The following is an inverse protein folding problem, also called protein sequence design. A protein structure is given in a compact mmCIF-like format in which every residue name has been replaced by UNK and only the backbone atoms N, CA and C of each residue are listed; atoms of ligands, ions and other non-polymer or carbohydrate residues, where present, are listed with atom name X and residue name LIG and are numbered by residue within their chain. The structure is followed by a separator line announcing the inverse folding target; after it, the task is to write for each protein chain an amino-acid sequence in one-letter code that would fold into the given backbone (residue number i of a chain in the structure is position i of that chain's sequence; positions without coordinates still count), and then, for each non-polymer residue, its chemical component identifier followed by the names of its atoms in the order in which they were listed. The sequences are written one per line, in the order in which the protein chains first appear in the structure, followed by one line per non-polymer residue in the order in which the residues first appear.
data_IF_377044727217
#
_entry.id   IF_377044727217
#
_cell.length_a   1.000
_cell.length_b   1.000
_cell.length_c   1.000
_cell.angle_alpha   90.00
_cell.angle_beta   90.00
_cell.angle_gamma   90.00
#
_symmetry.space_group_name_H-M   'P 1'
#
loop_
_entity.id
_entity.type
_entity.pdbx_description
1 polymer ?
#
# COMPACT_ATOMS: atom_id res chain seq x y z
N UNK A 1 -24.50 -45.53 0.38
CA UNK A 1 -25.20 -43.50 0.78
C UNK A 1 -23.43 -43.90 0.58
N UNK A 2 -23.40 -42.61 -0.31
CA UNK A 2 -22.06 -42.08 -0.75
C UNK A 2 -22.15 -40.59 -0.68
N UNK A 3 -21.27 -40.31 0.91
CA UNK A 3 -21.27 -38.60 0.78
C UNK A 3 -20.17 -38.19 0.12
N UNK A 4 -20.49 -37.13 -0.38
CA UNK A 4 -19.42 -36.61 -1.07
C UNK A 4 -18.56 -35.87 -0.69
N UNK A 5 -17.21 -35.92 -0.42
CA UNK A 5 -16.04 -34.83 0.02
C UNK A 5 -16.33 -33.55 -0.57
N UNK A 6 -16.47 -32.59 0.19
CA UNK A 6 -16.14 -31.12 -0.27
C UNK A 6 -15.25 -30.56 -0.72
N UNK A 7 -14.63 -30.66 -1.92
CA UNK A 7 -13.04 -29.80 -2.74
C UNK A 7 -13.59 -28.77 -2.73
N UNK A 8 -13.58 -27.76 -1.70
CA UNK A 8 -13.12 -26.04 -1.72
C UNK A 8 -12.12 -25.57 -2.31
N UNK A 9 -12.93 -25.36 -3.49
CA UNK A 9 -12.42 -24.62 -5.33
C UNK A 9 -11.70 -23.53 -4.89
N UNK A 10 -10.82 -23.01 -4.79
CA UNK A 10 -9.85 -21.70 -4.23
C UNK A 10 -10.43 -20.87 -5.46
N UNK A 11 -10.67 -19.59 -4.94
CA UNK A 11 -11.26 -19.05 -5.80
C UNK A 11 -10.48 -18.20 -7.03
N UNK A 12 -10.51 -18.41 -8.28
CA UNK A 12 -9.45 -17.85 -9.11
C UNK A 12 -9.08 -16.70 -9.30
N UNK A 13 -8.02 -16.19 -9.58
CA UNK A 13 -7.02 -15.00 -9.06
C UNK A 13 -8.38 -13.47 -9.57
N UNK A 14 -8.52 -12.46 -8.74
CA UNK A 14 -9.66 -11.94 -9.29
C UNK A 14 -8.19 -10.76 -9.78
N UNK A 15 -8.23 -11.06 -11.33
CA UNK A 15 -7.92 -9.98 -12.30
C UNK A 15 -8.14 -8.60 -11.77
N UNK A 16 -7.82 -7.64 -11.14
CA UNK A 16 -8.11 -6.38 -10.82
C UNK A 16 -8.31 -6.06 -12.16
N UNK A 17 -9.81 -5.63 -12.36
CA UNK A 17 -10.15 -4.59 -13.82
C UNK A 17 -9.39 -3.20 -13.41
N UNK A 18 -8.76 -3.15 -14.26
CA UNK A 18 -8.11 -1.34 -13.83
C UNK A 18 -9.04 -0.68 -14.05
N UNK A 19 -9.67 0.48 -13.24
CA UNK A 19 -10.60 1.33 -13.10
C UNK A 19 -10.88 2.66 -14.07
N UNK A 20 -9.71 2.06 -14.74
CA UNK A 20 -9.57 3.29 -15.83
C UNK A 20 -10.64 2.89 -17.38
N UNK A 21 -11.30 3.77 -17.46
CA UNK A 21 -12.54 4.04 -17.87
C UNK A 21 -11.66 5.26 -18.78
N UNK A 22 -11.40 4.56 -20.31
CA UNK A 22 -10.71 5.17 -21.25
C UNK A 22 -10.89 6.77 -21.07
N UNK A 23 -9.25 7.10 -20.82
CA UNK A 23 -9.23 8.71 -20.43
C UNK A 23 -9.83 9.61 -21.11
N UNK A 24 -10.99 10.49 -20.72
CA UNK A 24 -11.04 11.26 -21.77
C UNK A 24 -10.67 12.45 -22.36
N UNK A 25 -9.43 12.22 -21.82
CA UNK A 25 -8.22 13.32 -22.21
C UNK A 25 -7.76 12.92 -23.40
N UNK A 26 -7.64 14.06 -24.26
CA UNK A 26 -7.15 14.43 -26.10
C UNK A 26 -5.60 14.10 -25.46
N UNK A 27 -4.97 13.06 -25.52
CA UNK A 27 -3.68 13.01 -25.64
C UNK A 27 -2.54 13.59 -26.23
N UNK A 28 -3.12 13.72 -27.82
CA UNK A 28 -2.59 14.19 -28.85
C UNK A 28 -2.52 15.91 -28.43
N UNK A 29 -3.29 16.54 -28.58
CA UNK A 29 -3.73 17.81 -28.08
C UNK A 29 -2.43 18.19 -26.87
N UNK A 30 -2.32 17.13 -25.84
CA UNK A 30 -1.46 17.73 -24.62
C UNK A 30 -0.02 17.56 -25.86
N UNK A 31 -0.09 16.61 -26.77
CA UNK A 31 1.82 16.10 -27.13
C UNK A 31 1.80 17.03 -28.18
N UNK A 32 1.23 17.97 -28.75
CA UNK A 32 1.51 19.11 -29.94
C UNK A 32 2.01 20.13 -29.10
N UNK A 33 2.56 20.84 -29.47
CA UNK A 33 3.83 21.60 -29.57
C UNK A 33 3.38 23.39 -29.40
N UNK A 34 1.74 22.99 -28.22
CA UNK A 34 1.39 24.39 -28.32
C UNK A 34 1.77 25.25 -27.12
N UNK A 35 1.66 26.12 -27.08
CA UNK A 35 2.03 27.26 -25.89
C UNK A 35 1.93 26.69 -24.49
N UNK A 36 3.09 26.06 -24.14
CA UNK A 36 3.53 25.52 -22.42
C UNK A 36 2.56 26.47 -22.18
N UNK A 37 1.50 26.00 -21.34
CA UNK A 37 1.32 27.22 -20.00
C UNK A 37 2.10 27.46 -18.86
N UNK A 38 2.45 29.04 -19.30
CA UNK A 38 3.38 29.20 -18.34
C UNK A 38 2.82 29.61 -16.89
N UNK A 39 3.52 29.30 -15.81
CA UNK A 39 2.70 29.42 -14.77
C UNK A 39 2.11 30.44 -14.44
N UNK A 40 1.17 30.93 -14.44
CA UNK A 40 -0.31 31.75 -13.86
C UNK A 40 0.18 31.89 -12.82
N UNK A 41 0.12 33.71 -12.69
CA UNK A 41 -0.07 34.34 -11.49
C UNK A 41 -0.48 34.01 -10.05
N UNK A 42 -1.91 33.30 -10.62
CA UNK A 42 -3.03 32.87 -9.93
C UNK A 42 -2.44 31.14 -9.32
N UNK A 43 -0.96 30.64 -9.46
CA UNK A 43 -0.92 29.87 -8.94
C UNK A 43 0.83 29.59 -8.93
N UNK A 44 1.41 30.08 -7.72
CA UNK A 44 2.44 30.21 -7.75
C UNK A 44 3.52 29.08 -7.41
N UNK A 45 2.36 27.71 -6.57
CA UNK A 45 2.47 26.66 -6.17
C UNK A 45 3.36 25.43 -7.38
N UNK A 46 2.49 25.95 -8.33
CA UNK A 46 2.78 25.64 -9.87
C UNK A 46 4.30 25.66 -10.47
N UNK A 47 4.89 26.75 -10.30
CA UNK A 47 6.03 27.87 -10.66
C UNK A 47 6.79 26.23 -9.98
N UNK A 48 8.40 26.04 -11.41
CA UNK A 48 9.04 24.81 -11.29
C UNK A 48 9.84 25.35 -10.34
N UNK A 49 10.54 26.40 -9.91
CA UNK A 49 11.01 26.67 -8.83
C UNK A 49 10.53 25.71 -7.40
N UNK A 50 9.44 25.86 -7.46
CA UNK A 50 8.95 25.21 -6.25
C UNK A 50 9.01 23.45 -6.14
N UNK A 51 8.40 22.54 -7.72
CA UNK A 51 8.47 21.66 -7.85
C UNK A 51 9.78 21.15 -7.56
N UNK A 52 11.01 21.85 -8.00
CA UNK A 52 12.54 21.23 -7.90
C UNK A 52 12.79 21.57 -6.27
N UNK A 53 12.29 22.69 -5.79
CA UNK A 53 12.33 22.46 -4.17
C UNK A 53 11.55 21.03 -3.75
N UNK A 54 10.45 20.73 -3.64
CA UNK A 54 9.70 19.65 -3.32
C UNK A 54 10.82 18.56 -3.63
N UNK A 55 11.37 18.01 -2.33
CA UNK A 55 12.47 17.09 -1.55
C UNK A 55 11.91 15.98 -1.95
N UNK A 56 12.07 15.58 -3.57
CA UNK A 56 11.78 14.08 -3.97
C UNK A 56 12.88 13.67 -3.02
N UNK A 57 12.41 12.81 -2.30
CA UNK A 57 13.30 11.79 -1.03
C UNK A 57 13.71 10.71 -1.90
N UNK A 58 14.52 11.13 -2.91
CA UNK A 58 15.70 10.04 -3.45
C UNK A 58 16.97 9.68 -2.44
N UNK A 59 16.24 8.28 -1.94
CA UNK A 59 17.62 7.70 -0.98
C UNK A 59 16.30 7.10 -0.13
N UNK A 60 15.43 7.21 0.21
CA UNK A 60 14.54 5.93 0.79
C UNK A 60 14.49 4.67 0.21
N UNK A 61 15.43 3.61 0.87
CA UNK A 61 15.57 2.72 0.40
C UNK A 61 14.55 2.08 0.89
N UNK A 62 13.46 1.13 -0.11
CA UNK A 62 12.25 0.65 0.33
C UNK A 62 12.56 -0.48 1.37
N UNK A 63 11.60 -0.03 2.16
CA UNK A 63 11.66 -1.09 3.48
C UNK A 63 11.34 -2.52 2.88
N UNK A 64 11.88 -3.54 3.35
CA UNK A 64 11.22 -4.84 2.85
C UNK A 64 10.13 -4.62 3.41
N UNK A 65 9.08 -5.17 2.41
CA UNK A 65 7.28 -5.65 2.63
C UNK A 65 7.44 -6.56 3.42
N UNK A 66 6.07 -6.53 4.56
CA UNK A 66 5.90 -7.60 5.83
C UNK A 66 5.46 -9.03 4.93
N UNK A 67 5.69 -9.64 5.25
CA UNK A 67 5.05 -11.04 5.02
C UNK A 67 3.76 -11.10 5.44
N UNK A 68 2.43 -11.65 4.98
CA UNK A 68 0.91 -11.81 5.60
C UNK A 68 1.19 -13.14 5.32
N UNK A 69 1.11 -13.59 7.07
CA UNK A 69 1.03 -15.01 7.34
C UNK A 69 -0.14 -15.31 7.74
N UNK A 70 -0.74 -16.77 8.10
CA UNK A 70 -1.79 -16.90 8.81
C UNK A 70 -1.20 -17.69 10.19
N UNK A 71 -1.33 -17.07 11.07
CA UNK A 71 -0.47 -17.52 12.36
C UNK A 71 -2.18 -18.17 13.93
N UNK A 72 -1.68 -18.82 14.24
CA UNK A 72 -2.82 -19.16 15.21
C UNK A 72 -2.29 -18.56 16.68
N UNK A 73 -2.88 -18.02 17.76
CA UNK A 73 -2.47 -17.45 18.73
C UNK A 73 -3.51 -17.41 19.86
N UNK A 74 -3.58 -18.02 20.46
CA UNK A 74 -4.16 -18.02 21.64
C UNK A 74 -5.54 -16.65 22.07
N UNK A 75 -6.36 -17.49 22.71
CA UNK A 75 -7.36 -16.12 21.88
C UNK A 75 -7.04 -15.10 23.19
N UNK A 76 -7.10 -15.51 24.97
CA UNK A 76 -6.56 -14.49 25.83
C UNK A 76 -5.31 -13.78 25.34
N UNK A 77 -4.39 -14.44 24.42
CA UNK A 77 -3.34 -13.46 24.14
C UNK A 77 -3.62 -12.64 23.24
N UNK A 78 -4.92 -12.99 22.48
CA UNK A 78 -5.00 -11.58 21.32
C UNK A 78 -5.94 -10.93 22.00
N UNK A 79 -6.95 -11.05 23.08
CA UNK A 79 -7.84 -10.08 23.63
C UNK A 79 -6.83 -8.88 24.58
N UNK A 80 -5.86 -9.72 25.31
CA UNK A 80 -5.27 -8.75 26.23
C UNK A 80 -4.44 -7.57 24.61
N UNK A 81 -3.82 -8.03 23.54
CA UNK A 81 -3.15 -7.42 22.81
C UNK A 81 -4.32 -6.21 22.30
N UNK A 82 -5.88 -6.42 22.01
CA UNK A 82 -6.57 -6.02 21.14
C UNK A 82 -7.27 -4.77 21.86
N UNK A 83 -6.96 -4.79 23.40
CA UNK A 83 -7.47 -4.77 25.02
C UNK A 83 -6.30 -3.10 25.05
N UNK A 84 -5.42 -3.16 24.93
CA UNK A 84 -3.95 -1.85 24.29
C UNK A 84 -4.46 -1.26 23.25
N UNK A 85 -5.71 -1.24 22.40
CA UNK A 85 -6.06 -0.64 21.70
C UNK A 85 -5.76 -0.62 20.32
N UNK A 86 -5.39 0.44 19.30
CA UNK A 86 -5.48 0.42 18.35
C UNK A 86 -3.83 -0.31 17.84
N UNK A 87 -3.48 -0.83 16.77
CA UNK A 87 -2.11 -1.37 16.24
C UNK A 87 -1.69 -2.54 16.94
N UNK A 88 -2.67 -2.84 17.52
CA UNK A 88 -2.29 -4.62 17.95
C UNK A 88 -1.55 -5.36 17.51
N UNK A 89 -1.93 -5.37 16.14
CA UNK A 89 -0.86 -6.30 15.16
C UNK A 89 0.55 -6.03 14.99
N UNK A 90 0.64 -4.64 14.89
CA UNK A 90 2.01 -4.04 15.24
C UNK A 90 2.71 -4.03 16.20
N UNK A 91 2.29 -4.26 17.42
CA UNK A 91 2.76 -4.75 19.13
C UNK A 91 2.84 -6.18 18.82
N UNK A 92 2.77 -6.76 18.17
CA UNK A 92 2.72 -8.25 18.44
C UNK A 92 3.52 -8.65 17.63
N UNK A 93 3.78 -7.77 16.35
CA UNK A 93 5.56 -7.96 15.32
C UNK A 93 6.40 -7.22 16.35
N UNK A 94 6.06 -6.54 17.12
CA UNK A 94 7.68 -5.64 17.78
C UNK A 94 7.57 -6.85 18.57
N UNK A 95 7.05 -7.63 19.90
CA UNK A 95 7.08 -8.23 20.70
C UNK A 95 7.70 -9.86 19.93
N UNK A 96 7.66 -10.17 18.49
CA UNK A 96 8.07 -10.90 17.54
C UNK A 96 9.44 -11.05 17.70
N UNK A 97 10.02 -9.65 17.30
CA UNK A 97 11.18 -8.71 17.20
C UNK A 97 12.22 -8.79 18.49
N UNK A 98 11.35 -8.47 19.22
CA UNK A 98 12.47 -8.20 20.40
C UNK A 98 12.62 -9.72 21.30
N UNK A 99 11.68 -10.72 21.18
CA UNK A 99 12.30 -12.24 21.58
C UNK A 99 13.19 -12.78 20.47
N UNK A 100 12.84 -12.59 19.08
CA UNK A 100 14.24 -13.01 17.96
C UNK A 100 15.50 -12.25 18.48
N UNK A 101 15.51 -11.24 18.86
CA UNK A 101 17.14 -10.77 18.83
C UNK A 101 17.83 -10.76 19.90
N UNK A 102 16.78 -11.27 21.39
CA UNK A 102 17.52 -11.78 22.42
C UNK A 102 17.76 -13.53 22.39
N UNK A 103 17.16 -14.00 21.29
CA UNK A 103 17.23 -15.45 21.07
C UNK A 103 18.21 -15.85 20.62
N UNK A 104 18.98 -14.90 20.16
CA UNK A 104 19.97 -14.93 18.88
C UNK A 104 21.75 -14.77 19.15
#
# INVERSE_FOLDING_TARGET
MKSASSRSEKPQSAKRKSTSVKSKTDWARLKAPGKAASPDRQHPEASVAHIVRGVVRRGLQPLPSKASISLRVDQDVLEWFKGQGPGYQTRINTVLRAFRDASV
#
